data_IF_196568125861
#
_entry.id   IF_196568125861
#
_cell.length_a   1.000
_cell.length_b   1.000
_cell.length_c   1.000
_cell.angle_alpha   90.00
_cell.angle_beta   90.00
_cell.angle_gamma   90.00
#
_symmetry.space_group_name_H-M   'P 1'
#
loop_
_entity.id
_entity.type
_entity.pdbx_description
1 polymer ?
#
# COMPACT_ATOMS: atom_id res chain seq x y z
N UNK A 1 38.97 -35.66 -32.97
CA UNK A 1 37.51 -34.86 -33.17
C UNK A 1 37.06 -34.47 -31.67
N UNK A 2 37.20 -32.96 -31.83
CA UNK A 2 37.55 -32.50 -30.50
C UNK A 2 36.63 -31.68 -30.40
N UNK A 3 35.78 -31.65 -28.52
CA UNK A 3 34.91 -31.06 -28.09
C UNK A 3 34.76 -29.85 -27.91
N UNK A 4 35.74 -28.77 -28.49
CA UNK A 4 36.13 -27.39 -28.53
C UNK A 4 35.15 -26.88 -29.42
N UNK A 5 34.32 -27.38 -30.16
CA UNK A 5 33.35 -27.04 -30.79
C UNK A 5 32.04 -26.61 -30.69
N UNK A 6 31.28 -26.91 -29.27
CA UNK A 6 30.26 -26.33 -28.64
C UNK A 6 30.22 -25.30 -28.51
N UNK A 7 31.12 -24.60 -28.03
CA UNK A 7 31.14 -22.89 -27.09
C UNK A 7 31.40 -21.83 -28.38
N UNK A 8 31.84 -22.56 -29.22
CA UNK A 8 31.96 -21.41 -30.93
C UNK A 8 31.00 -21.52 -32.10
N UNK A 9 29.77 -21.79 -31.02
CA UNK A 9 28.82 -21.75 -32.01
C UNK A 9 27.96 -19.85 -31.71
N UNK A 10 27.71 -19.26 -32.52
CA UNK A 10 26.82 -17.62 -32.48
C UNK A 10 26.00 -17.31 -31.93
N UNK A 11 24.89 -18.40 -31.49
CA UNK A 11 23.66 -18.70 -30.83
C UNK A 11 24.01 -18.52 -29.78
N UNK A 12 24.99 -18.78 -28.67
CA UNK A 12 25.02 -18.64 -27.34
C UNK A 12 25.54 -17.23 -27.15
N UNK A 13 26.15 -16.76 -27.71
CA UNK A 13 26.49 -14.85 -27.72
C UNK A 13 25.44 -13.89 -27.47
N UNK A 14 24.14 -14.48 -28.44
CA UNK A 14 23.39 -13.58 -28.16
C UNK A 14 22.26 -13.66 -26.63
N UNK A 15 22.84 -14.78 -25.99
CA UNK A 15 22.37 -14.45 -24.70
C UNK A 15 22.93 -14.40 -23.52
N UNK A 16 24.18 -13.66 -23.53
CA UNK A 16 25.31 -13.56 -22.77
C UNK A 16 24.81 -11.93 -21.84
N UNK A 17 24.38 -11.82 -21.06
CA UNK A 17 24.68 -11.10 -20.26
C UNK A 17 25.81 -10.31 -20.13
N UNK A 18 25.92 -8.83 -20.68
CA UNK A 18 26.75 -8.03 -20.32
C UNK A 18 26.83 -7.81 -18.81
N UNK A 19 28.19 -7.90 -18.63
CA UNK A 19 28.64 -7.47 -17.06
C UNK A 19 29.70 -6.80 -17.35
N UNK A 20 30.05 -5.47 -17.74
CA UNK A 20 30.75 -4.19 -17.41
C UNK A 20 29.91 -2.92 -17.09
N UNK A 21 29.30 -2.83 -16.49
CA UNK A 21 29.21 -1.35 -16.00
C UNK A 21 29.35 -1.10 -14.32
N UNK A 22 29.59 -0.49 -13.59
CA UNK A 22 29.65 -0.82 -11.81
C UNK A 22 29.99 -1.09 -11.04
N UNK A 23 31.98 -0.85 -11.32
CA UNK A 23 32.65 -1.13 -10.40
C UNK A 23 32.59 0.04 -9.44
N UNK A 24 31.72 0.36 -8.29
CA UNK A 24 31.99 1.09 -7.75
C UNK A 24 33.67 1.72 -6.62
N UNK A 25 33.87 3.13 -6.61
CA UNK A 25 35.35 3.22 -6.61
C UNK A 25 34.72 3.20 -4.53
N UNK A 26 36.05 2.76 -4.11
CA UNK A 26 36.01 2.99 -2.59
C UNK A 26 35.83 4.92 -1.77
N UNK A 27 35.86 5.72 -3.03
CA UNK A 27 35.83 6.69 -2.78
C UNK A 27 33.77 7.12 -2.08
N UNK A 28 33.17 6.52 -3.24
CA UNK A 28 31.83 6.26 -3.19
C UNK A 28 30.96 6.07 -2.26
N UNK A 29 31.76 4.89 -1.65
CA UNK A 29 31.22 4.15 -0.78
C UNK A 29 30.71 4.85 0.63
N UNK A 30 32.17 6.05 1.18
CA UNK A 30 31.90 6.80 1.79
C UNK A 30 31.23 7.86 1.67
N UNK A 31 30.22 8.51 0.62
CA UNK A 31 29.96 9.65 0.52
C UNK A 31 28.52 9.22 0.79
N UNK A 32 27.75 7.99 0.98
CA UNK A 32 26.42 8.06 1.04
C UNK A 32 25.71 8.59 2.16
N UNK A 33 25.46 9.52 3.14
CA UNK A 33 25.03 9.75 4.03
C UNK A 33 24.65 10.89 4.28
N UNK A 34 24.69 11.97 3.59
CA UNK A 34 24.42 13.31 3.51
C UNK A 34 24.03 14.24 2.31
N UNK A 35 22.49 13.94 2.31
CA UNK A 35 21.52 14.89 2.44
C UNK A 35 20.14 14.13 2.21
N UNK A 36 18.91 15.28 2.77
CA UNK A 36 17.88 14.68 2.50
C UNK A 36 17.24 15.79 1.63
N UNK A 37 16.57 15.37 0.40
CA UNK A 37 15.71 15.71 -0.47
C UNK A 37 14.49 16.23 -0.28
N UNK A 38 13.94 17.59 -0.45
CA UNK A 38 12.66 18.52 -0.36
C UNK A 38 11.92 18.43 -1.12
N UNK A 39 10.09 17.83 -1.12
CA UNK A 39 9.62 18.52 -1.37
C UNK A 39 8.76 17.22 -2.78
N UNK A 40 7.50 17.61 -2.57
CA UNK A 40 6.39 17.87 -2.92
C UNK A 40 4.99 17.41 -2.55
N UNK A 41 4.14 17.67 -2.25
CA UNK A 41 2.95 17.33 -1.52
C UNK A 41 2.15 17.54 -3.31
N UNK A 42 0.69 16.62 -3.63
CA UNK A 42 -0.10 16.35 -4.67
C UNK A 42 -1.52 15.80 -3.40
N UNK A 43 -2.17 16.95 -3.31
CA UNK A 43 -3.35 17.06 -3.14
C UNK A 43 -4.24 15.77 -3.96
N UNK A 44 -4.39 14.03 -3.69
CA UNK A 44 -5.10 13.09 -4.61
C UNK A 44 -6.48 13.49 -4.01
N UNK A 45 -7.92 13.11 -4.47
CA UNK A 45 -8.79 13.15 -3.43
C UNK A 45 -8.99 11.80 -2.76
N UNK A 46 -8.23 11.41 -2.62
CA UNK A 46 -7.74 10.21 -1.59
C UNK A 46 -6.72 10.73 -0.49
N UNK A 47 -7.30 11.51 0.23
CA UNK A 47 -6.63 12.17 1.35
C UNK A 47 -6.88 11.40 2.29
N UNK A 48 -5.02 11.08 3.52
CA UNK A 48 -5.14 10.05 4.33
C UNK A 48 -5.00 10.23 5.44
N UNK A 49 -6.53 11.46 5.77
CA UNK A 49 -6.99 11.59 7.28
C UNK A 49 -7.51 10.66 7.94
N UNK A 50 -7.26 9.33 7.77
CA UNK A 50 -7.47 8.51 9.44
C UNK A 50 -6.42 7.66 9.65
N UNK A 51 -5.19 8.49 9.72
CA UNK A 51 -4.11 7.53 9.98
C UNK A 51 -3.14 8.39 11.25
N UNK A 52 -3.66 9.24 11.17
CA UNK A 52 -2.75 10.79 12.35
C UNK A 52 -3.65 10.53 13.93
N UNK A 53 -3.97 9.60 14.03
CA UNK A 53 -4.22 9.09 15.17
C UNK A 53 -3.69 7.90 16.30
N UNK A 54 -2.43 7.59 15.93
CA UNK A 54 -1.62 6.99 16.63
C UNK A 54 -0.66 7.60 17.40
N UNK A 55 -1.00 7.54 18.94
CA UNK A 55 0.19 7.51 20.10
C UNK A 55 1.29 6.77 19.35
N UNK A 56 2.32 7.93 19.56
CA UNK A 56 4.04 7.33 19.11
C UNK A 56 3.98 5.90 20.37
N UNK A 57 3.91 5.07 20.22
CA UNK A 57 3.77 3.65 21.35
C UNK A 57 5.95 3.72 21.35
N UNK A 58 5.84 3.80 22.83
CA UNK A 58 7.44 4.23 23.05
C UNK A 58 7.40 2.54 23.15
N UNK A 59 8.47 2.13 22.18
CA UNK A 59 8.77 1.44 21.63
C UNK A 59 9.79 0.31 23.34
N UNK A 60 9.70 -0.45 23.62
CA UNK A 60 10.48 -1.08 24.65
C UNK A 60 12.07 -0.82 24.37
N UNK A 61 13.14 -0.59 24.93
CA UNK A 61 14.73 -1.01 24.47
C UNK A 61 15.06 -1.83 24.12
N UNK A 62 14.14 -3.29 25.10
CA UNK A 62 14.52 -4.98 25.16
C UNK A 62 14.15 -5.10 23.39
N UNK A 63 13.44 -4.48 22.83
CA UNK A 63 12.89 -4.82 21.45
C UNK A 63 13.25 -4.64 20.17
N UNK A 64 14.61 -4.14 20.90
CA UNK A 64 15.64 -2.79 19.53
C UNK A 64 17.19 -3.59 19.90
N UNK A 65 16.99 -3.92 21.23
CA UNK A 65 18.70 -4.67 21.60
C UNK A 65 18.45 -5.76 22.43
N UNK A 66 19.15 -6.69 22.42
CA UNK A 66 19.51 -7.81 23.07
C UNK A 66 19.91 -7.40 24.85
N UNK A 67 19.26 -7.93 25.71
CA UNK A 67 19.94 -7.81 27.48
C UNK A 67 21.13 -7.66 26.99
N UNK A 68 21.93 -8.06 26.56
CA UNK A 68 23.11 -9.02 26.40
C UNK A 68 24.42 -7.93 26.03
N UNK A 69 23.49 -7.66 24.75
CA UNK A 69 24.32 -6.10 23.96
C UNK A 69 23.86 -4.88 24.67
N UNK A 70 23.11 -4.66 25.50
CA UNK A 70 22.90 -3.49 26.31
C UNK A 70 23.62 -3.86 27.24
N UNK A 71 23.70 -4.53 28.05
CA UNK A 71 24.84 -5.11 29.35
C UNK A 71 26.35 -4.59 28.99
N UNK A 72 26.45 -5.06 27.76
CA UNK A 72 28.10 -4.49 27.21
C UNK A 72 27.86 -3.25 26.37
N UNK A 73 26.86 -2.28 26.14
CA UNK A 73 27.38 -1.27 25.83
C UNK A 73 27.16 -0.36 27.66
N UNK A 74 26.56 -0.68 28.30
CA UNK A 74 26.27 -0.31 29.11
C UNK A 74 27.49 0.08 30.20
N UNK A 75 28.28 -0.90 30.40
CA UNK A 75 29.50 -1.25 30.85
C UNK A 75 30.52 -0.54 30.29
N UNK A 76 30.79 -0.64 28.82
CA UNK A 76 31.23 0.58 28.07
C UNK A 76 31.33 1.73 28.24
N UNK A 77 30.00 1.90 28.49
CA UNK A 77 30.31 3.56 29.03
C UNK A 77 30.65 4.25 30.30
N UNK A 78 30.17 3.28 31.55
CA UNK A 78 30.59 3.18 32.97
C UNK A 78 32.05 3.24 33.21
N UNK A 79 32.79 3.45 31.95
CA UNK A 79 34.26 3.19 31.87
C UNK A 79 34.99 2.24 32.56
N UNK A 80 34.25 0.99 33.44
CA UNK A 80 34.70 0.01 34.07
C UNK A 80 34.73 -1.44 33.08
N UNK A 81 34.78 -0.87 31.70
CA UNK A 81 35.22 -1.88 31.20
C UNK A 81 36.89 -2.23 31.17
N UNK A 82 37.17 -3.83 31.49
CA UNK A 82 38.60 -4.16 31.27
C UNK A 82 39.25 -3.50 30.75
N UNK A 83 39.85 -2.50 30.76
CA UNK A 83 41.18 -2.01 29.59
C UNK A 83 41.86 -3.26 29.22
N UNK A 84 41.78 -4.10 27.90
CA UNK A 84 42.29 -4.71 27.10
C UNK A 84 43.89 -4.60 27.21
N UNK A 85 44.24 -5.38 28.74
CA UNK A 85 45.31 -6.08 28.93
C UNK A 85 45.96 -7.75 28.53
N UNK A 86 44.75 -7.72 27.23
CA UNK A 86 45.08 -8.97 26.33
C UNK A 86 45.72 -8.46 25.85
N UNK A 87 47.03 -9.63 25.75
CA UNK A 87 48.26 -8.95 24.27
C UNK A 87 47.80 -9.63 22.89
N UNK A 88 47.64 -8.17 21.72
CA UNK A 88 47.46 -8.46 20.24
C UNK A 88 47.61 -9.46 20.26
N UNK A 89 47.65 -10.60 20.18
CA UNK A 89 48.05 -11.88 19.37
C UNK A 89 47.12 -12.73 20.17
N UNK A 90 46.17 -12.72 20.59
CA UNK A 90 44.89 -13.60 20.53
C UNK A 90 43.71 -13.19 20.35
N UNK A 91 43.06 -12.52 18.99
CA UNK A 91 42.01 -12.21 19.04
C UNK A 91 41.17 -13.13 18.76
N UNK A 92 40.18 -13.76 20.44
CA UNK A 92 39.39 -14.46 20.32
C UNK A 92 37.67 -14.28 19.88
N UNK A 93 37.12 -15.16 18.95
CA UNK A 93 36.10 -14.49 18.39
C UNK A 93 35.28 -14.17 19.29
N UNK A 94 34.94 -14.21 20.80
CA UNK A 94 34.60 -13.19 21.59
C UNK A 94 34.90 -11.99 21.72
N UNK A 95 36.21 -11.50 22.10
CA UNK A 95 36.92 -10.12 21.92
C UNK A 95 36.59 -9.33 20.74
N UNK A 96 36.40 -10.01 19.19
CA UNK A 96 36.13 -9.50 17.80
C UNK A 96 34.57 -9.03 17.82
N UNK A 97 33.84 -9.99 18.41
CA UNK A 97 32.42 -9.62 18.85
C UNK A 97 31.78 -8.33 19.36
N UNK A 98 32.53 -8.24 21.14
CA UNK A 98 32.80 -7.44 21.81
C UNK A 98 33.12 -5.85 21.18
N UNK A 99 34.16 -6.36 20.52
CA UNK A 99 34.55 -4.80 19.85
C UNK A 99 33.75 -4.43 18.74
N UNK A 100 33.26 -5.03 17.95
CA UNK A 100 32.25 -4.90 16.72
C UNK A 100 30.80 -4.05 17.40
N UNK A 101 30.63 -5.00 18.18
CA UNK A 101 28.66 -4.16 18.84
C UNK A 101 29.03 -3.40 19.82
N UNK A 102 30.82 -2.76 20.34
CA UNK A 102 31.03 -1.50 20.78
C UNK A 102 31.29 -0.40 19.50
N UNK A 103 31.58 -0.67 18.43
CA UNK A 103 31.50 0.18 17.64
C UNK A 103 33.16 0.48 17.27
N UNK A 104 34.03 -0.50 17.97
CA UNK A 104 35.75 -0.58 18.24
C UNK A 104 35.97 -0.90 16.69
N UNK A 105 37.06 -0.27 16.32
CA UNK A 105 38.05 -1.35 15.79
C UNK A 105 38.36 -2.76 15.35
N UNK A 106 37.99 -3.52 14.85
CA UNK A 106 38.38 -5.17 14.94
C UNK A 106 38.93 -6.07 13.59
N UNK A 107 39.50 -6.65 13.53
CA UNK A 107 40.01 -7.51 12.05
C UNK A 107 39.72 -8.81 12.26
N UNK A 108 38.37 -8.55 11.05
CA UNK A 108 37.86 -9.79 11.25
C UNK A 108 38.43 -10.92 9.86
N UNK A 109 39.84 -10.44 9.64
CA UNK A 109 40.67 -11.07 8.24
C UNK A 109 41.49 -12.14 9.26
N UNK A 110 41.00 -11.40 10.72
CA UNK A 110 42.16 -13.11 11.49
C UNK A 110 41.37 -14.41 11.49
N UNK A 111 40.20 -14.43 11.65
CA UNK A 111 39.47 -15.28 11.25
C UNK A 111 39.43 -16.15 9.98
N UNK A 112 40.84 -16.93 9.33
CA UNK A 112 40.66 -17.64 8.61
C UNK A 112 40.31 -18.86 8.24
N UNK A 113 39.99 -19.53 9.02
CA UNK A 113 39.50 -21.09 8.51
C UNK A 113 37.71 -20.86 8.39
N UNK A 114 37.72 -21.91 8.14
CA UNK A 114 35.57 -21.63 7.48
C UNK A 114 35.18 -22.20 8.65
N UNK A 115 35.61 -22.77 10.48
CA UNK A 115 35.43 -23.01 11.49
C UNK A 115 35.49 -21.66 12.15
N UNK A 116 36.03 -21.15 12.17
CA UNK A 116 36.61 -20.04 12.91
C UNK A 116 35.67 -18.76 12.37
N UNK A 117 35.28 -18.71 10.97
CA UNK A 117 34.06 -17.74 10.77
C UNK A 117 32.59 -18.59 11.30
N UNK A 118 32.57 -19.45 11.07
CA UNK A 118 31.18 -19.82 11.09
C UNK A 118 30.94 -19.92 12.76
N UNK A 119 31.88 -20.42 13.68
CA UNK A 119 31.45 -19.79 15.16
C UNK A 119 31.56 -18.12 15.18
N UNK A 120 32.20 -17.06 14.05
CA UNK A 120 32.09 -15.57 14.41
C UNK A 120 30.67 -15.72 14.39
N UNK A 121 29.82 -15.98 13.16
CA UNK A 121 29.07 -15.70 12.38
C UNK A 121 27.96 -16.29 13.69
N UNK A 122 27.74 -17.53 13.86
CA UNK A 122 27.15 -18.12 15.02
C UNK A 122 27.04 -17.33 16.51
N UNK A 123 28.27 -16.73 17.37
CA UNK A 123 28.42 -15.64 18.00
C UNK A 123 27.60 -14.23 18.01
N UNK A 124 27.83 -13.71 16.57
CA UNK A 124 27.14 -12.78 16.15
C UNK A 124 25.81 -12.97 16.09
N UNK A 125 25.17 -14.06 15.50
CA UNK A 125 23.93 -14.27 15.51
C UNK A 125 23.20 -14.56 17.63
N UNK A 126 24.39 -15.08 18.00
CA UNK A 126 24.07 -15.45 19.28
C UNK A 126 23.49 -14.35 20.14
N UNK A 127 24.17 -13.22 19.67
CA UNK A 127 24.55 -11.61 20.67
C UNK A 127 23.31 -10.63 20.30
N UNK A 128 22.74 -11.29 18.90
CA UNK A 128 21.54 -10.54 18.25
C UNK A 128 21.71 -8.85 17.94
N UNK A 129 22.54 -8.23 17.80
CA UNK A 129 22.69 -7.04 17.30
C UNK A 129 23.15 -7.06 15.72
N UNK A 130 22.15 -6.60 15.17
CA UNK A 130 21.94 -6.50 13.59
C UNK A 130 23.02 -6.17 12.80
N UNK A 131 23.82 -5.41 13.68
CA UNK A 131 24.91 -4.36 12.60
C UNK A 131 26.59 -5.28 12.64
N UNK A 132 26.32 -6.20 13.93
CA UNK A 132 27.41 -7.21 14.11
C UNK A 132 26.82 -8.22 12.77
N UNK A 133 25.67 -8.96 13.30
CA UNK A 133 25.38 -9.97 12.12
C UNK A 133 25.64 -9.72 10.91
N UNK A 134 25.20 -8.24 10.39
CA UNK A 134 25.50 -7.99 9.03
C UNK A 134 27.37 -7.75 8.73
N UNK A 135 27.58 -7.02 9.30
CA UNK A 135 29.26 -7.04 9.04
C UNK A 135 30.07 -8.22 9.11
N UNK A 136 29.71 -9.16 9.99
CA UNK A 136 30.21 -10.90 9.50
C UNK A 136 29.81 -11.21 8.52
N UNK A 137 28.54 -11.40 8.30
CA UNK A 137 28.04 -11.76 6.72
C UNK A 137 28.55 -10.97 5.56
N UNK A 138 28.88 -10.28 5.72
CA UNK A 138 29.65 -9.05 4.45
C UNK A 138 30.56 -9.80 3.97
N UNK A 139 31.54 -9.87 5.28
CA UNK A 139 32.99 -10.42 5.10
C UNK A 139 32.91 -12.05 5.35
N UNK A 140 31.90 -12.75 5.23
CA UNK A 140 31.88 -14.01 4.44
C UNK A 140 31.63 -14.02 3.29
N UNK A 141 30.67 -13.21 2.45
CA UNK A 141 30.75 -13.43 1.01
C UNK A 141 31.79 -12.36 0.44
N UNK A 142 32.76 -11.77 1.35
CA UNK A 142 33.76 -11.16 0.48
C UNK A 142 34.74 -12.37 0.14
N UNK A 143 35.29 -13.11 1.54
CA UNK A 143 35.95 -13.74 1.57
C UNK A 143 35.80 -15.85 1.52
N UNK A 144 34.54 -16.12 0.72
CA UNK A 144 34.17 -17.68 0.93
C UNK A 144 33.39 -17.72 -0.54
N UNK A 145 33.65 -19.06 -1.00
CA UNK A 145 32.84 -19.27 -2.38
C UNK A 145 31.16 -18.90 -2.27
N UNK A 146 30.73 -18.36 -2.68
CA UNK A 146 28.94 -18.44 -2.79
C UNK A 146 28.40 -19.64 -2.36
N UNK A 147 28.75 -20.80 -3.16
CA UNK A 147 28.18 -22.10 -2.50
C UNK A 147 28.04 -22.13 -0.54
N UNK A 148 29.11 -22.06 -0.37
CA UNK A 148 29.35 -22.09 1.12
C UNK A 148 29.02 -21.25 1.65
N UNK A 149 29.00 -19.95 1.42
CA UNK A 149 28.08 -18.50 1.99
C UNK A 149 26.73 -19.33 1.80
N UNK A 150 26.03 -19.59 0.98
CA UNK A 150 24.61 -20.20 0.92
C UNK A 150 24.36 -20.74 1.86
N UNK A 151 25.22 -22.08 2.02
CA UNK A 151 24.96 -22.82 3.06
C UNK A 151 24.74 -22.42 4.35
N UNK A 152 25.63 -21.58 4.84
CA UNK A 152 26.38 -20.95 6.42
C UNK A 152 24.52 -20.07 5.99
N UNK A 153 24.18 -19.52 5.49
CA UNK A 153 23.08 -18.44 5.22
C UNK A 153 22.00 -18.80 5.93
N UNK A 154 21.71 -20.34 4.98
CA UNK A 154 20.26 -21.19 4.88
C UNK A 154 20.11 -22.14 6.12
N UNK A 155 21.35 -22.14 6.98
CA UNK A 155 20.94 -22.74 8.23
C UNK A 155 20.91 -21.50 9.30
N UNK A 156 20.97 -20.38 8.86
CA UNK A 156 20.59 -19.57 10.11
C UNK A 156 19.72 -18.05 9.46
N UNK A 157 18.69 -18.24 9.88
CA UNK A 157 17.57 -17.35 9.16
C UNK A 157 17.97 -16.04 9.84
N UNK A 158 18.07 -15.56 10.40
CA UNK A 158 18.59 -14.04 11.31
C UNK A 158 19.26 -14.39 10.31
N UNK A 159 20.67 -14.10 10.11
CA UNK A 159 21.78 -13.97 9.27
C UNK A 159 21.10 -13.70 8.08
N UNK A 160 20.22 -14.33 7.29
CA UNK A 160 19.75 -14.50 5.84
C UNK A 160 18.94 -13.24 6.32
N UNK A 161 18.50 -13.05 6.98
CA UNK A 161 16.95 -11.71 7.16
C UNK A 161 17.82 -10.89 7.03
N UNK A 162 18.94 -10.78 7.66
CA UNK A 162 19.44 -9.59 7.85
C UNK A 162 20.18 -9.18 6.88
N UNK A 163 20.65 -10.18 5.49
CA UNK A 163 21.13 -9.70 4.55
C UNK A 163 20.32 -9.44 3.52
N UNK A 164 19.12 -10.14 3.48
CA UNK A 164 18.15 -9.82 2.41
C UNK A 164 17.42 -8.43 2.46
N UNK A 165 17.50 -7.96 3.76
CA UNK A 165 17.07 -6.60 4.69
C UNK A 165 18.30 -5.58 3.69
N UNK A 166 19.39 -5.78 3.72
CA UNK A 166 20.47 -5.03 3.70
C UNK A 166 20.53 -4.97 1.74
N UNK A 167 20.35 -5.91 1.02
CA UNK A 167 20.02 -6.08 -0.77
C UNK A 167 18.88 -5.16 -0.91
N UNK A 168 18.01 -5.38 -0.23
CA UNK A 168 16.79 -4.65 -0.25
C UNK A 168 17.43 -3.03 -0.21
N UNK A 169 17.51 -2.85 1.19
CA UNK A 169 18.20 -0.96 1.17
C UNK A 169 18.89 -0.77 0.10
N UNK A 170 19.95 -1.30 -0.56
CA UNK A 170 20.74 -0.73 -1.09
C UNK A 170 20.66 -1.04 -2.52
N UNK A 171 19.12 -1.72 -3.04
CA UNK A 171 18.53 -1.59 -3.81
C UNK A 171 19.57 -2.49 -5.36
N UNK A 172 20.24 -3.72 -4.31
CA UNK A 172 20.72 -4.79 -4.89
C UNK A 172 19.95 -6.40 -5.81
N UNK A 173 19.16 -5.43 -6.89
CA UNK A 173 17.89 -6.60 -7.05
C UNK A 173 18.62 -7.79 -7.35
N UNK A 174 19.71 -7.69 -7.88
CA UNK A 174 20.43 -8.98 -9.30
C UNK A 174 21.11 -9.74 -7.80
N UNK A 175 21.60 -9.55 -6.84
CA UNK A 175 21.84 -10.37 -6.09
C UNK A 175 21.34 -10.59 -4.98
N UNK A 176 20.06 -10.10 -4.42
CA UNK A 176 18.68 -10.70 -3.79
C UNK A 176 18.12 -11.74 -4.53
N UNK A 177 17.89 -11.32 -5.94
CA UNK A 177 16.67 -12.63 -7.16
C UNK A 177 17.75 -13.55 -7.07
N UNK A 178 18.83 -14.16 -7.35
CA UNK A 178 20.17 -14.54 -7.34
C UNK A 178 20.50 -15.79 -5.81
N UNK A 179 19.89 -15.03 -4.52
CA UNK A 179 20.10 -15.89 -3.29
C UNK A 179 18.98 -16.17 -3.02
N UNK A 180 17.51 -15.44 -3.43
CA UNK A 180 16.30 -15.86 -3.06
C UNK A 180 16.53 -17.51 -3.91
N UNK A 181 16.45 -17.34 -5.40
CA UNK A 181 16.25 -18.28 -6.20
C UNK A 181 16.72 -19.85 -5.69
N UNK A 182 18.54 -19.26 -5.12
CA UNK A 182 19.29 -20.10 -5.12
C UNK A 182 18.90 -20.98 -3.52
N UNK A 183 18.14 -20.10 -2.55
CA UNK A 183 17.15 -20.47 -1.69
C UNK A 183 15.90 -21.54 -1.94
N UNK A 184 15.75 -21.26 -2.87
CA UNK A 184 14.20 -22.28 -3.71
C UNK A 184 13.01 -21.30 -3.37
N UNK A 185 13.31 -19.54 -2.82
CA UNK A 185 12.19 -18.74 -2.94
C UNK A 185 12.13 -18.19 -4.15
N UNK A 186 11.93 -18.88 -5.05
CA UNK A 186 12.03 -18.34 -6.78
C UNK A 186 10.58 -17.00 -6.58
N UNK A 187 9.45 -17.41 -6.22
CA UNK A 187 8.24 -17.14 -5.99
C UNK A 187 8.79 -15.39 -5.24
N UNK A 188 9.64 -15.25 -4.19
CA UNK A 188 9.72 -14.21 -3.26
C UNK A 188 10.96 -13.49 -4.52
N UNK A 189 11.52 -14.05 -5.14
CA UNK A 189 12.68 -13.53 -5.83
C UNK A 189 11.62 -12.50 -7.11
N UNK A 190 10.69 -12.93 -7.68
CA UNK A 190 9.84 -12.61 -8.65
C UNK A 190 9.27 -11.41 -8.24
N UNK A 191 8.31 -11.38 -7.15
CA UNK A 191 7.87 -10.10 -6.37
C UNK A 191 8.80 -9.05 -6.00
N UNK A 192 9.80 -9.32 -5.95
CA UNK A 192 11.15 -8.56 -5.13
C UNK A 192 11.22 -7.36 -6.43
N UNK A 193 11.71 -8.42 -7.74
CA UNK A 193 12.43 -7.91 -9.25
C UNK A 193 10.75 -7.22 -9.71
N UNK A 194 9.58 -7.09 -9.68
CA UNK A 194 8.66 -6.43 -9.90
C UNK A 194 8.34 -5.44 -8.95
N UNK A 195 8.20 -5.30 -7.68
CA UNK A 195 8.67 -4.23 -6.83
C UNK A 195 9.75 -3.13 -7.44
N UNK A 196 10.82 -3.18 -7.74
CA UNK A 196 12.31 -3.13 -8.24
C UNK A 196 11.84 -2.38 -9.59
N UNK A 197 11.10 -3.29 -10.31
CA UNK A 197 10.92 -2.42 -12.01
C UNK A 197 10.22 -1.41 -11.86
N UNK A 198 8.89 -1.81 -10.97
CA UNK A 198 7.69 -0.60 -10.61
C UNK A 198 8.63 0.46 -10.53
N UNK A 199 9.20 0.64 -9.31
CA UNK A 199 10.05 1.59 -8.54
C UNK A 199 11.13 2.86 -9.51
N UNK A 200 11.86 2.00 -10.28
CA UNK A 200 12.88 1.94 -11.25
C UNK A 200 12.42 2.71 -12.80
N UNK A 201 10.88 2.08 -13.05
CA UNK A 201 10.63 2.74 -14.02
C UNK A 201 9.88 3.63 -14.22
N UNK A 202 9.18 4.41 -12.98
CA UNK A 202 8.57 5.66 -12.53
C UNK A 202 7.37 5.53 -13.66
N UNK A 203 6.59 6.90 -14.39
CA UNK A 203 5.75 6.76 -15.05
C UNK A 203 6.03 6.11 -17.07
N UNK A 204 7.61 5.49 -17.49
CA UNK A 204 7.69 4.89 -18.31
C UNK A 204 6.53 3.74 -18.49
N UNK A 205 5.56 4.22 -19.75
CA UNK A 205 4.64 2.81 -19.78
C UNK A 205 5.40 1.86 -20.81
N UNK A 206 6.00 2.18 -21.14
CA UNK A 206 6.91 1.10 -22.35
C UNK A 206 7.94 0.59 -21.44
N UNK A 207 8.96 1.41 -21.22
CA UNK A 207 9.67 0.65 -20.09
C UNK A 207 8.41 -0.51 -18.91
N UNK A 208 7.57 0.01 -18.42
CA UNK A 208 6.85 -1.08 -17.50
C UNK A 208 6.58 -2.10 -18.13
N UNK A 209 5.82 -2.21 -19.30
CA UNK A 209 5.24 -3.29 -19.97
C UNK A 209 6.22 -4.26 -20.89
N UNK A 210 7.37 -3.47 -21.10
CA UNK A 210 8.64 -4.30 -21.60
C UNK A 210 9.26 -5.55 -20.44
N UNK A 211 9.35 -4.85 -19.31
CA UNK A 211 9.95 -5.77 -18.59
C UNK A 211 9.15 -6.42 -17.47
N UNK A 212 8.02 -6.36 -16.98
CA UNK A 212 7.16 -6.78 -16.61
C UNK A 212 6.65 -7.63 -17.55
N UNK A 213 6.29 -7.84 -18.56
CA UNK A 213 5.91 -8.98 -19.47
C UNK A 213 7.09 -9.86 -19.74
N UNK A 214 8.66 -9.25 -19.33
CA UNK A 214 9.56 -10.04 -19.42
C UNK A 214 9.33 -11.30 -17.61
N UNK A 215 8.68 -10.37 -16.76
CA UNK A 215 8.97 -11.00 -15.27
C UNK A 215 7.55 -12.38 -15.68
N UNK A 216 6.58 -11.39 -15.89
CA UNK A 216 5.64 -12.78 -16.17
C UNK A 216 5.62 -13.89 -17.05
N UNK A 217 5.87 -13.90 -18.04
CA UNK A 217 7.07 -14.80 -18.76
C UNK A 217 7.77 -15.55 -18.07
N UNK A 218 8.96 -15.38 -17.33
CA UNK A 218 10.30 -15.95 -16.99
C UNK A 218 9.53 -16.50 -15.42
N UNK A 219 8.49 -15.65 -14.43
CA UNK A 219 8.82 -16.05 -13.17
C UNK A 219 6.83 -16.33 -13.03
N UNK A 220 6.30 -15.36 -13.12
CA UNK A 220 5.08 -15.65 -12.70
C UNK A 220 4.41 -16.87 -13.36
N UNK A 221 4.83 -17.41 -14.62
CA UNK A 221 4.06 -18.31 -15.47
C UNK A 221 4.80 -19.31 -15.10
N UNK A 222 5.63 -19.47 -13.89
CA UNK A 222 6.16 -21.00 -13.60
C UNK A 222 4.95 -21.81 -13.11
N UNK A 223 4.91 -23.50 -13.00
CA UNK A 223 4.30 -23.88 -11.88
C UNK A 223 4.86 -24.00 -10.25
N UNK A 224 3.78 -23.39 -9.63
CA UNK A 224 3.93 -23.15 -7.80
C UNK A 224 3.80 -21.98 -7.68
N UNK A 225 3.52 -20.90 -9.02
CA UNK A 225 3.61 -20.11 -8.09
C UNK A 225 2.07 -19.30 -7.81
N UNK A 226 1.40 -18.37 -6.60
CA UNK A 226 0.23 -17.87 -6.38
C UNK A 226 -0.05 -17.60 -7.70
N UNK A 227 -1.94 -17.95 -7.58
CA UNK A 227 -2.54 -17.56 -8.94
C UNK A 227 -3.09 -15.90 -8.82
N UNK A 228 -3.13 -15.62 -7.31
CA UNK A 228 -4.18 -14.31 -6.93
C UNK A 228 -2.47 -13.42 -7.59
N UNK A 229 -1.35 -14.01 -7.54
CA UNK A 229 0.16 -12.21 -7.69
C UNK A 229 0.34 -12.59 -9.10
N UNK A 230 -0.10 -13.86 -10.07
CA UNK A 230 0.12 -13.97 -11.09
C UNK A 230 -0.98 -13.09 -11.96
N UNK A 231 -2.36 -13.10 -11.46
CA UNK A 231 -3.61 -12.42 -11.78
C UNK A 231 -3.28 -10.53 -11.73
N UNK A 232 -2.79 -10.67 -10.35
CA UNK A 232 -2.74 -8.80 -10.33
C UNK A 232 -1.77 -8.54 -11.44
N UNK A 233 -0.10 -9.18 -11.87
CA UNK A 233 0.77 -8.81 -12.70
C UNK A 233 -0.23 -8.40 -14.11
N UNK A 234 -0.65 -9.47 -14.32
CA UNK A 234 -1.59 -9.53 -15.65
C UNK A 234 -2.63 -8.61 -15.63
N UNK A 235 -3.27 -8.55 -14.65
CA UNK A 235 -4.34 -6.76 -14.88
C UNK A 235 -3.51 -5.87 -14.64
N UNK A 236 -2.40 -5.43 -13.85
CA UNK A 236 -1.52 -4.19 -14.16
C UNK A 236 -0.99 -4.03 -15.66
N UNK A 237 -0.87 -5.00 -16.20
CA UNK A 237 -0.16 -5.01 -17.31
C UNK A 237 -1.15 -4.60 -19.13
N UNK A 238 -2.28 -5.42 -18.39
CA UNK A 238 -3.60 -5.03 -19.14
C UNK A 238 -3.89 -3.70 -19.12
N UNK A 239 -3.71 -3.16 -17.74
CA UNK A 239 -4.02 -1.42 -17.73
C UNK A 239 -2.93 -0.60 -17.85
N UNK A 240 -1.54 -0.77 -18.36
CA UNK A 240 -0.48 -0.28 -19.06
C UNK A 240 -1.04 -0.21 -20.44
N UNK A 241 -1.09 -1.29 -20.71
CA UNK A 241 -1.91 -1.63 -21.88
C UNK A 241 -2.45 -0.15 -22.83
N UNK A 242 -3.52 -0.38 -22.05
CA UNK A 242 -4.73 0.86 -22.26
C UNK A 242 -4.37 1.97 -22.16
N UNK A 243 -3.44 1.97 -20.71
CA UNK A 243 -2.65 3.59 -21.01
C UNK A 243 -1.87 3.58 -22.13
N UNK A 244 -1.09 3.22 -22.60
CA UNK A 244 -0.12 3.12 -24.12
C UNK A 244 -1.24 3.34 -24.69
N UNK A 245 -2.55 2.25 -25.59
CA UNK A 245 -3.01 2.75 -26.27
C UNK A 245 -3.64 4.57 -26.40
N UNK A 246 -4.03 4.71 -25.35
CA UNK A 246 -4.76 5.91 -25.00
C UNK A 246 -3.89 7.33 -24.78
N UNK A 247 -2.88 6.78 -25.17
CA UNK A 247 -1.62 7.85 -25.10
C UNK A 247 -1.86 8.78 -24.27
N UNK A 248 -2.06 9.21 -22.85
CA UNK A 248 -2.15 10.49 -22.16
C UNK A 248 -1.22 10.28 -21.09
N UNK A 249 -0.51 11.15 -21.01
CA UNK A 249 1.01 11.40 -20.36
C UNK A 249 0.63 11.32 -18.86
N UNK A 250 -0.45 12.31 -18.55
CA UNK A 250 -1.21 12.50 -17.01
C UNK A 250 -1.72 11.54 -16.58
N UNK A 251 -1.98 10.04 -17.46
CA UNK A 251 -2.51 8.63 -17.18
C UNK A 251 -1.58 8.26 -16.82
N UNK A 252 -0.10 7.69 -17.27
CA UNK A 252 0.83 7.33 -17.68
C UNK A 252 0.91 6.70 -16.19
N UNK A 253 1.24 5.13 -15.15
CA UNK A 253 1.44 4.48 -14.06
C UNK A 253 0.20 5.26 -13.45
N UNK A 254 -0.91 4.98 -13.80
CA UNK A 254 -1.93 5.82 -12.58
C UNK A 254 -2.97 4.51 -12.63
N UNK A 255 -3.45 4.96 -10.95
CA UNK A 255 -4.55 3.49 -10.66
C UNK A 255 -5.62 3.54 -11.68
N UNK A 256 -6.15 2.58 -11.56
CA UNK A 256 -7.31 2.29 -12.64
C UNK A 256 -8.13 3.19 -11.98
N UNK A 257 -8.42 3.61 -10.70
CA UNK A 257 -9.75 4.67 -10.08
C UNK A 257 -9.13 6.14 -10.57
N UNK A 258 -7.72 6.50 -10.40
CA UNK A 258 -7.59 8.33 -11.42
C UNK A 258 -7.81 7.51 -12.68
N UNK A 259 -7.50 6.98 -13.53
CA UNK A 259 -8.15 6.81 -14.77
C UNK A 259 -9.72 6.77 -14.76
N UNK A 260 -10.03 6.10 -14.25
CA UNK A 260 -11.65 6.49 -14.13
C UNK A 260 -11.60 7.47 -13.76
N UNK A 261 -11.63 8.56 -13.21
CA UNK A 261 -11.54 9.62 -12.16
C UNK A 261 -11.57 10.37 -13.43
N UNK A 262 -10.36 10.58 -14.05
CA UNK A 262 -10.31 11.20 -15.78
C UNK A 262 -11.22 11.36 -16.66
N UNK A 263 -11.50 9.93 -16.84
CA UNK A 263 -12.68 9.35 -17.66
C UNK A 263 -14.21 10.38 -17.72
N UNK A 264 -14.50 10.04 -16.26
CA UNK A 264 -15.95 10.86 -15.98
C UNK A 264 -15.90 12.26 -15.83
N UNK A 265 -14.55 12.48 -15.84
CA UNK A 265 -14.24 14.19 -15.93
C UNK A 265 -14.26 14.53 -16.79
N UNK A 266 -13.81 13.80 -17.88
CA UNK A 266 -13.63 14.40 -19.24
C UNK A 266 -13.82 13.56 -20.66
N UNK A 267 -14.74 12.62 -20.45
CA UNK A 267 -15.11 11.61 -21.03
C UNK A 267 -16.78 10.94 -20.80
N UNK A 268 -17.08 11.59 -20.25
CA UNK A 268 -18.31 11.30 -19.42
C UNK A 268 -19.26 11.02 -20.41
N UNK A 269 -19.50 11.29 -21.02
CA UNK A 269 -20.38 11.47 -22.83
C UNK A 269 -20.36 10.19 -23.68
N UNK A 270 -18.57 9.86 -23.91
CA UNK A 270 -18.63 8.92 -24.67
C UNK A 270 -19.30 7.54 -24.41
N UNK A 271 -19.79 7.52 -25.47
CA UNK A 271 -20.44 5.86 -25.42
C UNK A 271 -19.49 4.61 -25.49
N UNK A 272 -20.22 3.63 -25.40
CA UNK A 272 -19.68 2.38 -25.09
C UNK A 272 -18.67 1.87 -26.35
N UNK A 273 -17.69 1.11 -26.12
CA UNK A 273 -16.52 1.16 -26.93
C UNK A 273 -15.76 2.42 -27.52
N UNK A 274 -16.15 3.41 -26.73
CA UNK A 274 -15.34 4.08 -26.75
C UNK A 274 -14.18 4.08 -25.71
N UNK A 275 -12.83 3.98 -26.04
CA UNK A 275 -11.52 3.40 -24.97
C UNK A 275 -11.49 4.68 -24.06
N UNK A 276 -12.14 5.96 -24.23
CA UNK A 276 -11.60 6.72 -22.66
C UNK A 276 -13.63 6.50 -22.30
N UNK A 277 -14.54 5.77 -22.38
CA UNK A 277 -15.81 6.19 -22.13
C UNK A 277 -15.55 5.14 -20.62
N UNK A 278 -16.02 6.08 -19.18
CA UNK A 278 -16.08 5.51 -18.42
C UNK A 278 -16.28 4.38 -18.64
N UNK A 279 -17.92 3.34 -19.10
CA UNK A 279 -18.14 2.19 -18.84
C UNK A 279 -17.20 0.98 -19.65
N UNK A 280 -16.52 1.99 -20.38
CA UNK A 280 -15.76 0.95 -21.58
C UNK A 280 -14.67 0.33 -20.39
N UNK A 281 -14.17 1.47 -19.73
CA UNK A 281 -12.42 1.31 -19.05
C UNK A 281 -13.68 0.52 -17.67
N UNK A 282 -14.38 0.57 -17.20
CA UNK A 282 -14.78 -0.41 -16.10
C UNK A 282 -15.12 -2.04 -16.86
N UNK A 283 -15.60 -2.17 -17.70
CA UNK A 283 -15.95 -3.20 -17.97
C UNK A 283 -14.23 -3.62 -18.59
N UNK A 284 -13.29 -3.29 -18.78
CA UNK A 284 -12.12 -3.81 -19.46
C UNK A 284 -11.02 -4.34 -18.33
N UNK A 285 -11.09 -3.28 -17.55
CA UNK A 285 -10.35 -3.19 -15.69
C UNK A 285 -10.96 -4.17 -14.76
N UNK A 286 -12.58 -4.50 -14.90
CA UNK A 286 -13.13 -5.21 -13.64
C UNK A 286 -13.52 -4.25 -12.89
N UNK A 287 -13.66 -2.96 -13.26
CA UNK A 287 -13.97 -1.70 -11.66
C UNK A 287 -15.24 -2.46 -11.20
N UNK A 288 -15.51 -3.17 -9.84
CA UNK A 288 -16.60 -3.20 -9.05
C UNK A 288 -18.01 -1.99 -9.73
N UNK A 289 -19.29 -2.30 -9.41
CA UNK A 289 -20.28 -1.39 -9.59
C UNK A 289 -19.89 -0.50 -8.03
N UNK A 290 -19.28 -0.80 -6.85
CA UNK A 290 -19.28 0.32 -5.64
C UNK A 290 -17.79 0.52 -6.33
N UNK A 291 -16.95 0.76 -6.41
CA UNK A 291 -15.97 1.82 -7.04
C UNK A 291 -16.30 2.46 -8.06
N UNK A 292 -17.19 1.71 -9.08
CA UNK A 292 -18.12 2.94 -10.24
C UNK A 292 -18.41 3.86 -9.44
N UNK A 293 -19.71 3.46 -9.05
CA UNK A 293 -20.42 4.50 -8.01
C UNK A 293 -19.76 5.27 -7.44
N UNK A 294 -18.84 4.96 -6.31
CA UNK A 294 -17.96 6.07 -5.47
C UNK A 294 -17.41 6.83 -6.33
N UNK A 295 -16.75 6.62 -7.12
CA UNK A 295 -15.84 7.85 -8.55
C UNK A 295 -16.48 8.34 -9.07
N UNK A 296 -17.93 8.07 -9.84
CA UNK A 296 -18.81 9.11 -10.45
C UNK A 296 -19.26 9.96 -9.35
N UNK A 297 -20.03 9.59 -8.12
CA UNK A 297 -20.76 10.48 -7.08
C UNK A 297 -19.75 10.89 -6.83
N UNK A 298 -18.37 11.26 -6.46
CA UNK A 298 -17.42 12.04 -5.69
C UNK A 298 -16.88 13.26 -7.23
N UNK A 299 -16.53 12.70 -8.04
CA UNK A 299 -15.79 13.49 -9.79
C UNK A 299 -17.78 14.10 -9.97
N UNK A 300 -18.93 13.82 -10.06
CA UNK A 300 -19.52 14.51 -10.54
C UNK A 300 -20.75 15.75 -9.59
N UNK A 301 -20.16 15.67 -7.97
CA UNK A 301 -20.81 16.03 -7.14
C UNK A 301 -19.70 17.30 -7.04
N UNK A 302 -18.69 16.66 -6.94
CA UNK A 302 -17.84 17.79 -6.82
C UNK A 302 -17.27 19.15 -8.18
N UNK A 303 -18.04 18.44 -8.82
CA UNK A 303 -17.61 19.27 -10.21
C UNK A 303 -19.33 20.01 -10.03
N UNK A 304 -20.31 20.21 -9.30
CA UNK A 304 -21.51 20.52 -9.10
C UNK A 304 -22.49 20.03 -10.57
N UNK A 305 -22.19 19.08 -11.19
CA UNK A 305 -22.82 18.12 -11.66
C UNK A 305 -23.85 17.30 -11.00
N UNK A 306 -24.87 18.19 -10.36
CA UNK A 306 -25.90 17.12 -9.39
C UNK A 306 -27.16 16.90 -10.39
N UNK A 307 -27.04 17.32 -11.62
CA UNK A 307 -27.94 16.52 -12.36
C UNK A 307 -27.98 15.03 -13.20
N UNK A 308 -26.54 14.77 -13.36
CA UNK A 308 -26.21 13.50 -13.72
C UNK A 308 -25.88 12.77 -12.56
N UNK A 309 -25.45 12.95 -10.79
CA UNK A 309 -25.46 12.15 -9.47
C UNK A 309 -27.08 11.61 -9.61
N UNK A 310 -28.12 12.79 -9.91
CA UNK A 310 -28.96 12.27 -9.66
C UNK A 310 -29.63 11.46 -10.22
N UNK A 311 -29.18 11.41 -11.75
CA UNK A 311 -29.60 10.34 -12.53
C UNK A 311 -29.10 8.84 -12.42
N UNK A 312 -28.03 8.58 -12.35
CA UNK A 312 -27.70 7.78 -11.77
C UNK A 312 -28.16 6.97 -10.33
N UNK A 313 -27.84 7.69 -9.58
CA UNK A 313 -28.13 7.26 -8.23
C UNK A 313 -29.98 6.95 -7.55
N UNK A 314 -30.90 8.04 -8.41
CA UNK A 314 -32.10 7.55 -8.78
C UNK A 314 -32.71 7.15 -9.74
N UNK A 315 -33.50 6.48 -9.45
CA UNK A 315 -34.52 5.44 -11.17
C UNK A 315 -35.93 6.02 -10.40
N UNK A 316 -36.52 6.06 -11.80
CA UNK A 316 -37.90 6.75 -11.75
C UNK A 316 -38.77 5.13 -12.06
N UNK A 317 -39.65 4.69 -11.26
CA UNK A 317 -40.66 3.50 -11.72
C UNK A 317 -41.72 4.32 -12.67
N UNK A 318 -42.57 3.22 -13.24
CA UNK A 318 -43.43 3.79 -14.14
C UNK A 318 -44.56 4.15 -13.71
N UNK A 319 -44.63 4.12 -12.36
CA UNK A 319 -45.19 5.44 -11.66
C UNK A 319 -45.12 6.43 -11.60
N UNK A 320 -43.80 6.75 -11.77
CA UNK A 320 -42.99 7.77 -11.46
C UNK A 320 -42.31 8.25 -10.14
N UNK A 321 -42.51 6.98 -9.09
CA UNK A 321 -42.20 6.64 -7.82
C UNK A 321 -40.37 7.05 -8.13
N UNK A 322 -39.74 7.60 -7.25
CA UNK A 322 -38.20 7.93 -7.55
C UNK A 322 -37.76 6.97 -6.51
N UNK A 323 -36.73 5.59 -6.93
CA UNK A 323 -36.11 4.89 -5.51
C UNK A 323 -34.62 5.33 -6.17
N UNK A 324 -33.65 5.01 -4.66
CA UNK A 324 -32.35 4.70 -4.95
C UNK A 324 -31.58 3.52 -5.39
N UNK A 325 -30.99 3.71 -6.57
CA UNK A 325 -30.25 2.92 -7.23
C UNK A 325 -28.56 3.19 -6.95
N UNK A 326 -28.30 2.22 -5.60
CA UNK A 326 -26.81 2.23 -5.33
C UNK A 326 -26.21 0.99 -4.75
N UNK A 327 -24.99 0.57 -5.11
CA UNK A 327 -24.19 -0.32 -4.40
C UNK A 327 -23.03 -0.03 -3.28
N UNK A 328 -23.67 1.48 -2.79
CA UNK A 328 -22.75 2.11 -2.03
C UNK A 328 -23.79 1.77 -1.03
N UNK A 329 -22.96 1.21 0.32
CA UNK A 329 -23.66 0.93 1.65
C UNK A 329 -24.50 2.38 2.22
N UNK A 330 -25.79 2.37 2.62
CA UNK A 330 -26.80 3.62 2.18
C UNK A 330 -26.15 4.48 3.46
N UNK A 331 -25.81 4.23 4.73
CA UNK A 331 -25.16 4.99 5.43
C UNK A 331 -23.93 6.10 5.07
N UNK A 332 -22.99 4.88 4.54
CA UNK A 332 -22.13 5.54 3.94
C UNK A 332 -22.15 6.54 2.74
N UNK A 333 -23.25 6.24 1.96
CA UNK A 333 -23.87 7.04 0.69
C UNK A 333 -24.18 8.31 1.80
N UNK A 334 -25.21 8.54 2.38
CA UNK A 334 -25.55 9.70 3.37
C UNK A 334 -24.77 10.54 3.70
N UNK A 335 -23.61 9.66 4.10
CA UNK A 335 -22.26 10.72 4.93
C UNK A 335 -21.84 11.58 3.80
N UNK A 336 -21.19 10.79 2.59
CA UNK A 336 -20.25 11.59 1.36
C UNK A 336 -21.11 12.06 0.91
N UNK A 337 -22.72 11.95 0.86
CA UNK A 337 -23.85 12.97 0.06
C UNK A 337 -23.77 14.35 0.96
N UNK A 338 -24.12 14.27 2.60
CA UNK A 338 -23.90 15.24 3.04
C UNK A 338 -22.14 16.22 3.59
N UNK A 339 -21.43 15.19 3.05
CA UNK A 339 -20.06 16.02 3.18
C UNK A 339 -19.78 16.68 1.32
N UNK A 340 -20.74 16.53 0.43
CA UNK A 340 -20.65 16.93 -1.05
C UNK A 340 -21.40 18.08 -1.13
N UNK A 341 -22.40 18.09 0.22
CA UNK A 341 -23.42 19.36 0.10
C UNK A 341 -24.73 19.11 -1.03
N UNK A 342 -24.94 17.67 -0.54
CA UNK A 342 -26.07 17.41 -1.50
C UNK A 342 -27.23 17.52 -0.78
N UNK A 343 -28.48 17.91 -2.10
CA UNK A 343 -29.71 18.67 -1.58
C UNK A 343 -30.42 17.74 -0.41
N UNK A 344 -31.37 18.50 0.58
CA UNK A 344 -31.88 17.93 1.48
C UNK A 344 -32.85 16.95 0.83
N UNK A 345 -33.58 17.22 -0.08
CA UNK A 345 -34.33 16.23 -1.32
C UNK A 345 -33.47 15.09 -1.28
N UNK A 346 -32.74 15.44 -2.16
CA UNK A 346 -31.63 13.82 -2.65
C UNK A 346 -31.45 13.32 -1.15
N UNK A 347 -31.06 13.78 -0.18
CA UNK A 347 -30.59 12.82 1.58
C UNK A 347 -31.84 12.30 1.68
N UNK A 348 -33.08 13.03 1.78
CA UNK A 348 -34.25 12.29 1.98
C UNK A 348 -34.91 11.21 1.72
N UNK A 349 -34.27 11.47 0.06
CA UNK A 349 -34.93 10.15 -1.11
C UNK A 349 -34.27 8.82 -0.69
N UNK A 350 -32.58 9.34 -0.53
CA UNK A 350 -32.07 8.12 0.17
C UNK A 350 -32.27 7.75 1.60
N UNK A 351 -32.51 8.93 2.42
CA UNK A 351 -33.16 8.09 3.70
C UNK A 351 -34.54 7.50 3.92
N UNK A 352 -35.21 7.61 2.78
CA UNK A 352 -36.50 6.63 2.35
C UNK A 352 -36.28 5.46 1.95
N UNK A 353 -35.20 5.02 1.52
CA UNK A 353 -34.92 3.31 1.53
C UNK A 353 -34.68 2.46 2.31
N UNK A 354 -34.49 2.98 3.70
CA UNK A 354 -33.82 2.75 4.76
C UNK A 354 -35.31 2.35 5.40
N UNK A 355 -35.24 0.71 5.70
CA UNK A 355 -36.50 -0.25 6.05
C UNK A 355 -36.76 -0.30 7.26
N UNK A 356 -36.02 0.33 8.18
CA UNK A 356 -35.80 0.37 9.78
C UNK A 356 -36.33 1.90 10.01
N UNK A 357 -37.66 1.79 10.61
CA UNK A 357 -38.17 2.91 11.00
C UNK A 357 -37.02 4.19 11.89
N UNK A 358 -36.79 3.08 13.43
CA UNK A 358 -35.64 3.76 14.14
C UNK A 358 -34.49 4.32 13.76
N UNK A 359 -33.87 3.30 12.56
CA UNK A 359 -32.62 4.23 12.17
C UNK A 359 -32.65 4.49 11.33
N UNK A 360 -33.77 5.01 10.18
CA UNK A 360 -33.98 5.63 9.65
C UNK A 360 -34.18 7.31 10.06
N UNK A 361 -34.98 6.88 11.39
CA UNK A 361 -35.49 8.53 12.09
C UNK A 361 -33.81 9.07 12.77
N UNK A 362 -32.99 8.18 13.18
CA UNK A 362 -31.55 8.35 14.04
C UNK A 362 -31.07 9.34 12.57
N UNK A 363 -30.66 8.78 11.43
CA UNK A 363 -29.72 8.83 10.46
C UNK A 363 -30.63 10.54 9.92
N UNK A 364 -31.97 10.71 9.78
CA UNK A 364 -32.39 12.07 9.69
C UNK A 364 -32.13 12.93 10.72
N UNK A 365 -32.47 12.48 11.79
CA UNK A 365 -32.03 13.78 13.24
C UNK A 365 -30.13 14.09 12.98
N UNK A 366 -29.46 12.96 12.51
CA UNK A 366 -28.10 13.23 12.50
C UNK A 366 -27.72 14.34 11.21
N UNK A 367 -27.99 13.94 9.94
CA UNK A 367 -28.20 14.89 9.28
C UNK A 367 -29.15 16.03 8.68
N UNK A 368 -29.75 16.34 9.89
CA UNK A 368 -31.12 17.39 9.72
C UNK A 368 -31.96 17.13 8.71
N UNK A 369 -32.54 16.33 8.22
CA UNK A 369 -33.48 16.17 7.11
C UNK A 369 -34.48 16.24 7.98
N UNK A 370 -35.27 17.25 8.08
CA UNK A 370 -36.23 17.83 8.79
C UNK A 370 -37.47 17.33 8.39
N UNK A 371 -37.95 17.26 6.94
CA UNK A 371 -39.27 16.63 6.52
C UNK A 371 -39.05 15.20 6.56
N UNK A 372 -38.25 14.35 6.38
CA UNK A 372 -38.14 12.65 6.89
C UNK A 372 -38.53 12.53 8.32
N UNK A 373 -37.48 13.54 9.29
CA UNK A 373 -38.22 13.55 11.12
C UNK A 373 -39.72 13.66 10.96
N UNK A 374 -39.93 14.88 10.52
CA UNK A 374 -42.04 15.15 10.82
C UNK A 374 -42.50 13.82 10.25
N UNK A 375 -42.28 13.53 9.04
CA UNK A 375 -43.10 11.92 8.35
C UNK A 375 -42.76 11.03 9.24
N UNK A 376 -41.73 10.76 10.03
CA UNK A 376 -41.41 9.78 10.67
C UNK A 376 -41.86 9.28 12.24
N UNK A 377 -42.14 10.52 12.47
CA UNK A 377 -43.04 10.77 14.06
C UNK A 377 -44.39 10.44 13.92
N UNK A 378 -44.89 11.31 13.23
CA UNK A 378 -46.23 10.87 12.24
C UNK A 378 -46.94 10.20 12.22
N UNK A 379 -45.86 8.78 10.96
CA UNK A 379 -46.12 7.31 10.85
C UNK A 379 -46.06 6.63 12.48
N UNK A 380 -45.32 7.31 13.24
CA UNK A 380 -45.40 6.31 14.69
C UNK A 380 -46.11 7.10 15.80
N UNK A 381 -47.25 8.54 15.16
CA UNK A 381 -48.23 8.88 15.81
C UNK A 381 -47.83 9.59 17.22
N UNK A 382 -46.10 9.74 16.83
CA UNK A 382 -45.97 10.26 18.46
C UNK A 382 -45.81 11.50 18.34
N UNK A 383 -47.26 12.32 19.09
CA UNK A 383 -47.36 13.83 19.04
C UNK A 383 -46.76 14.42 20.05
N UNK A 384 -45.60 13.87 21.09
CA UNK A 384 -44.48 14.96 22.27
C UNK A 384 -43.79 14.85 21.44
N UNK A 385 -43.15 13.58 20.85
CA UNK A 385 -42.05 14.24 20.41
C UNK A 385 -41.80 14.73 18.78
N UNK A 386 -42.91 14.59 18.39
CA UNK A 386 -43.06 15.34 17.20
C UNK A 386 -43.17 17.44 17.74
N UNK A 387 -43.81 17.37 18.94
CA UNK A 387 -43.91 18.77 19.44
C UNK A 387 -42.80 19.46 20.30
N UNK A 388 -41.96 18.22 20.84
CA UNK A 388 -40.60 18.70 21.03
C UNK A 388 -39.50 19.00 20.31
N UNK A 389 -39.93 18.14 18.85
CA UNK A 389 -39.43 18.25 17.70
C UNK A 389 -38.93 19.93 17.02
N UNK A 390 -40.47 20.27 17.01
CA UNK A 390 -40.67 21.13 16.36
C UNK A 390 -39.95 22.57 16.82
N UNK A 391 -39.96 22.77 18.33
CA UNK A 391 -39.57 23.45 19.25
C UNK A 391 -38.05 23.46 19.05
N UNK A 392 -37.09 22.73 18.24
CA UNK A 392 -35.79 22.68 18.16
C UNK A 392 -35.61 23.49 16.73
N UNK A 393 -36.91 23.44 15.95
CA UNK A 393 -36.88 24.02 14.31
C UNK A 393 -36.93 25.62 14.88
N UNK A 394 -36.09 26.38 13.88
CA UNK A 394 -36.22 28.15 13.74
C UNK A 394 -37.76 28.48 13.62
N UNK A 395 -37.96 29.44 14.48
CA UNK A 395 -39.65 29.80 14.15
C UNK A 395 -39.79 30.72 13.03
N UNK A 396 -40.93 30.39 12.42
CA UNK A 396 -41.50 30.46 10.69
C UNK A 396 -40.75 30.22 9.75
N UNK A 397 -39.54 28.58 9.84
CA UNK A 397 -39.27 28.18 9.08
C UNK A 397 -39.98 27.63 8.06
N UNK A 398 -40.03 26.84 7.03
CA UNK A 398 -40.97 25.71 5.90
C UNK A 398 -41.04 24.54 7.00
N UNK A 399 -39.81 23.89 7.98
CA UNK A 399 -39.86 22.95 8.44
C UNK A 399 -41.02 23.23 10.19
N UNK A 400 -40.59 24.05 10.59
CA UNK A 400 -41.43 24.51 11.22
C UNK A 400 -42.88 24.59 11.38
N UNK A 401 -43.68 25.35 9.96
CA UNK A 401 -45.09 24.86 9.61
C UNK A 401 -45.09 24.41 9.10
N UNK A 402 -44.38 23.33 8.57
CA UNK A 402 -45.07 21.81 8.30
C UNK A 402 -44.70 20.67 9.32
N UNK A 403 -44.29 20.85 10.44
CA UNK A 403 -44.24 20.12 11.75
C UNK A 403 -45.86 20.20 12.41
N UNK A 404 -46.10 22.40 12.43
CA UNK A 404 -47.29 22.73 12.76
C UNK A 404 -48.79 22.43 12.29
N UNK A 405 -48.66 22.32 11.38
CA UNK A 405 -49.57 21.95 10.19
C UNK A 405 -50.14 20.34 10.26
N UNK A 406 -48.42 19.50 10.49
CA UNK A 406 -48.82 17.94 10.39
C UNK A 406 -49.68 18.07 12.18
N UNK A 407 -49.04 18.88 13.40
CA UNK A 407 -49.61 18.73 14.62
C UNK A 407 -51.57 19.11 14.58
N UNK A 408 -51.35 19.79 13.72
CA UNK A 408 -52.68 20.68 13.65
C UNK A 408 -54.02 19.78 12.92
N UNK A 409 -53.45 18.95 12.08
CA UNK A 409 -54.09 17.88 11.18
C UNK A 409 -55.19 16.87 11.56
N UNK A 410 -56.59 17.17 12.00
CA UNK A 410 -57.35 16.48 12.15
C UNK A 410 -57.91 14.89 12.36
N UNK A 411 -57.29 14.54 10.86
CA UNK A 411 -57.36 13.42 10.84
C UNK A 411 -56.56 12.52 11.57
N UNK A 412 -55.77 12.86 11.80
CA UNK A 412 -54.61 11.68 12.80
C UNK A 412 -55.27 11.67 14.13
N UNK A 413 -55.24 10.39 14.50
CA UNK A 413 -55.08 9.73 15.80
C UNK A 413 -54.03 9.71 16.06
N UNK A 414 -53.49 10.43 17.26
CA UNK A 414 -52.39 10.14 17.66
C UNK A 414 -52.25 9.44 18.97
N UNK A 415 -51.48 8.34 19.30
CA UNK A 415 -50.73 8.01 20.10
C UNK A 415 -50.33 8.73 21.26
N UNK A 416 -51.27 8.66 22.62
CA UNK A 416 -50.39 8.89 23.75
C UNK A 416 -49.96 8.92 24.42
#
# INVERSE_FOLDING_TARGET
MDDDDYWNNSETKAKAFSFDDDVLSTQEILAIGQKPYSGQSNDVPFSSTIVNNTKRNLIPLNTLISPKVLDLIVLAQSGKDPKDKIPENIDTTVATLKRLILGRSCFLHVHRSLKSKTELLDGAVALGDGNAILSVVLFLIQTLNKKVVHELLSSRPLALNHYISYLRSECKITELTDLLTMLGRSPEAAVYQFQHIVKTQGNSVDGLLRKLNNVLSNHFNQPGIDTHSTKMLTDYIKLLEWQKYVNKTELNNKSVLECLTHCCQLHWHEGAGNMMSPLTLCQRQQITPLQYDWVVLNVHANSNKWDIVESLFTKKDWLGRTTVSSHIPIETLLSQLNELQASKRMMATCLNKIQNGDEKLRLAYKYKIHSVVIESLLKQKDRTALTNYKMTLSPQSEEYILAENTLREPSIKWKN
#
